data_IF_485856732110
#
_entry.id   IF_485856732110
#
_cell.length_a   1.000
_cell.length_b   1.000
_cell.length_c   1.000
_cell.angle_alpha   90.00
_cell.angle_beta   90.00
_cell.angle_gamma   90.00
#
_symmetry.space_group_name_H-M   'P 1'
#
loop_
_entity.id
_entity.type
_entity.pdbx_description
1 polymer ?
#
# COMPACT_ATOMS: atom_id res chain seq x y z
N UNK A 1 -14.89 4.47 7.74
CA UNK A 1 -14.84 3.47 8.84
C UNK A 1 -15.49 2.44 8.97
N UNK A 2 -15.57 1.37 8.73
CA UNK A 2 -16.31 -0.20 9.41
C UNK A 2 -16.35 -0.41 10.25
N UNK A 3 -17.28 -0.12 11.24
CA UNK A 3 -17.78 -0.62 12.74
C UNK A 3 -16.82 -1.88 13.07
N UNK A 4 -15.55 -1.95 14.06
CA UNK A 4 -15.00 -3.25 14.20
C UNK A 4 -15.53 -3.38 15.80
N UNK A 5 -15.57 -4.35 16.00
CA UNK A 5 -15.85 -5.41 17.49
C UNK A 5 -14.40 -4.68 18.42
N UNK A 6 -15.08 -4.42 19.75
CA UNK A 6 -13.75 -3.67 20.85
C UNK A 6 -12.65 -4.39 21.17
N UNK A 7 -11.91 -5.28 20.25
CA UNK A 7 -10.53 -5.89 20.55
C UNK A 7 -9.93 -6.29 18.92
N UNK A 8 -10.35 -5.96 17.79
CA UNK A 8 -9.48 -5.49 16.60
C UNK A 8 -8.40 -3.97 16.55
N UNK A 9 -7.23 -4.37 16.25
CA UNK A 9 -6.07 -3.11 15.55
C UNK A 9 -6.11 -3.16 14.57
N UNK A 10 -6.64 -2.33 14.05
CA UNK A 10 -6.40 -1.74 12.74
C UNK A 10 -5.18 -1.14 12.38
N UNK A 11 -4.03 -1.81 10.99
CA UNK A 11 -3.06 -1.01 11.04
C UNK A 11 -3.04 -0.56 9.30
N UNK A 12 -2.72 0.61 9.43
CA UNK A 12 -2.74 1.41 8.02
C UNK A 12 -1.31 1.69 7.31
N UNK A 13 -0.86 1.65 5.99
CA UNK A 13 0.15 2.10 5.02
C UNK A 13 0.03 2.94 4.50
N UNK A 14 0.59 3.75 4.52
CA UNK A 14 0.03 4.79 3.32
C UNK A 14 1.33 5.40 2.48
N UNK A 15 1.66 5.31 1.74
CA UNK A 15 2.82 5.78 0.53
C UNK A 15 2.16 6.75 -0.15
N UNK A 16 2.94 7.94 -0.35
CA UNK A 16 2.62 8.93 -1.00
C UNK A 16 4.17 9.28 -2.20
N UNK A 17 3.89 9.72 -3.21
CA UNK A 17 5.28 10.04 -3.63
C UNK A 17 4.72 11.54 -4.54
N UNK A 18 6.05 12.34 -4.50
CA UNK A 18 6.15 13.52 -5.23
C UNK A 18 5.50 13.64 -6.76
N UNK A 19 5.52 12.61 -7.71
CA UNK A 19 4.82 12.35 -8.94
C UNK A 19 5.02 10.92 -8.94
N UNK A 20 4.05 11.28 -10.27
CA UNK A 20 3.55 9.27 -10.96
C UNK A 20 4.61 9.03 -11.72
N UNK A 21 5.78 9.47 -12.12
CA UNK A 21 7.32 9.33 -12.69
C UNK A 21 7.83 8.15 -12.03
N UNK A 22 7.99 9.03 -10.26
CA UNK A 22 8.19 8.52 -9.14
C UNK A 22 8.04 7.14 -9.13
N UNK A 23 6.74 7.40 -8.64
CA UNK A 23 5.91 5.94 -8.88
C UNK A 23 6.35 4.87 -9.41
N UNK A 24 6.16 4.85 -10.52
CA UNK A 24 6.28 3.93 -11.63
C UNK A 24 7.99 3.90 -11.68
N UNK A 25 8.78 4.53 -11.29
CA UNK A 25 10.35 4.60 -10.84
C UNK A 25 10.32 3.60 -10.09
N UNK A 26 9.99 3.67 -8.88
CA UNK A 26 10.06 2.78 -7.28
C UNK A 26 9.68 2.05 -7.87
N UNK A 27 8.16 1.44 -8.35
CA UNK A 27 7.94 0.08 -8.59
C UNK A 27 8.53 -0.79 -9.50
N UNK A 28 8.69 0.04 -10.87
CA UNK A 28 9.43 -0.51 -11.55
C UNK A 28 10.66 -1.68 -11.06
N UNK A 29 11.84 -0.74 -9.96
CA UNK A 29 12.65 -0.99 -9.30
C UNK A 29 12.61 -2.13 -8.74
N UNK A 30 11.18 -1.94 -7.06
CA UNK A 30 10.90 -3.21 -6.79
C UNK A 30 10.75 -4.60 -6.97
N UNK A 31 9.89 -4.54 -8.55
CA UNK A 31 9.41 -5.55 -9.06
C UNK A 31 10.63 -6.37 -9.99
N UNK A 32 11.47 -5.66 -10.43
CA UNK A 32 13.32 -5.70 -10.51
C UNK A 32 13.82 -6.63 -9.82
N UNK A 33 13.48 -6.53 -8.30
CA UNK A 33 14.50 -7.18 -7.37
C UNK A 33 13.95 -8.69 -7.46
N UNK A 34 14.56 -9.81 -7.61
CA UNK A 34 14.04 -10.99 -7.62
C UNK A 34 13.98 -11.19 -6.18
N UNK A 35 14.88 -11.03 -5.65
CA UNK A 35 14.94 -11.53 -4.20
C UNK A 35 14.01 -11.22 -3.40
N UNK A 36 13.92 -9.78 -3.70
CA UNK A 36 12.54 -8.90 -3.20
C UNK A 36 11.58 -9.38 -2.92
N UNK A 37 10.94 -9.90 -3.90
CA UNK A 37 9.58 -10.35 -5.20
C UNK A 37 9.72 -11.93 -4.30
N UNK A 38 10.73 -12.87 -4.57
CA UNK A 38 10.94 -14.45 -3.91
C UNK A 38 10.18 -14.25 -2.40
N UNK A 39 11.18 -13.09 -1.54
CA UNK A 39 10.86 -13.57 -0.49
C UNK A 39 8.78 -13.14 -0.01
N UNK A 40 8.37 -12.16 -1.10
CA UNK A 40 7.05 -11.41 -0.74
C UNK A 40 6.24 -13.35 -0.97
N UNK A 41 6.25 -13.47 -2.49
CA UNK A 41 6.00 -14.67 -2.57
C UNK A 41 5.72 -16.05 -1.84
N UNK A 42 7.16 -16.45 -0.91
CA UNK A 42 7.08 -17.07 -0.01
C UNK A 42 6.31 -16.43 1.60
N UNK A 43 6.63 -15.63 1.64
CA UNK A 43 5.91 -14.99 2.77
C UNK A 43 4.41 -15.19 2.51
N UNK A 44 3.95 -14.89 1.55
CA UNK A 44 1.83 -14.96 1.18
C UNK A 44 2.08 -16.79 1.17
N UNK A 45 2.76 -17.38 0.63
CA UNK A 45 3.01 -19.09 0.73
C UNK A 45 2.60 -19.68 1.90
N UNK A 46 3.49 -19.34 2.86
CA UNK A 46 3.38 -19.66 3.78
C UNK A 46 2.15 -19.79 5.35
N UNK A 47 1.83 -18.53 4.41
CA UNK A 47 0.39 -17.32 5.53
C UNK A 47 -0.97 -18.49 4.29
N UNK A 48 -0.79 -19.49 3.40
CA UNK A 48 -1.97 -20.26 3.00
C UNK A 48 -2.39 -19.54 1.83
N UNK A 49 -1.25 -18.57 0.96
CA UNK A 49 -1.12 -17.89 -0.43
C UNK A 49 -2.53 -17.19 -0.66
N UNK A 50 -2.17 -16.47 -2.09
CA UNK A 50 -2.04 -14.30 -1.80
C UNK A 50 -3.54 -14.38 -1.46
N UNK A 51 -4.28 -15.78 -2.00
CA UNK A 51 -5.85 -15.08 -2.26
C UNK A 51 -6.72 -15.27 -0.73
N UNK A 52 -5.98 -15.88 0.18
CA UNK A 52 -6.40 -16.22 1.48
C UNK A 52 -5.87 -15.11 2.45
N UNK A 53 -5.11 -14.71 2.13
CA UNK A 53 -4.02 -13.29 2.84
C UNK A 53 -5.20 -12.33 2.06
N UNK A 54 -5.35 -11.94 1.12
CA UNK A 54 -6.39 -10.58 0.69
C UNK A 54 -7.57 -10.85 1.18
N UNK A 55 -7.78 -11.91 1.40
CA UNK A 55 -9.48 -12.41 1.93
C UNK A 55 -9.90 -11.73 3.79
N UNK A 56 -8.60 -12.68 4.21
CA UNK A 56 -8.79 -12.26 5.80
C UNK A 56 -8.09 -12.14 6.52
N UNK A 57 -7.10 -10.78 5.78
CA UNK A 57 -6.03 -10.18 6.27
C UNK A 57 -6.09 -8.66 6.45
N UNK A 58 -6.63 -8.20 5.03
CA UNK A 58 -6.65 -7.00 4.34
C UNK A 58 -8.06 -6.73 4.00
N UNK A 59 -8.03 -5.79 4.60
CA UNK A 59 -9.36 -4.64 4.68
C UNK A 59 -9.53 -4.17 3.60
N UNK A 60 -8.81 -3.00 3.54
CA UNK A 60 -9.15 -2.43 2.51
C UNK A 60 -8.09 -2.13 1.60
N UNK A 61 -7.33 -1.68 0.07
CA UNK A 61 -6.33 -1.42 -0.41
C UNK A 61 -7.02 -0.42 -1.42
N UNK A 62 -6.41 0.84 -1.25
CA UNK A 62 -6.77 1.97 -2.67
C UNK A 62 -5.65 2.50 -2.78
N UNK A 63 -5.47 2.91 -4.05
CA UNK A 63 -5.22 3.78 -5.13
C UNK A 63 -5.43 4.68 -5.57
N UNK A 64 -5.37 6.43 -4.71
CA UNK A 64 -6.09 6.86 -5.29
C UNK A 64 -5.30 8.29 -5.40
N UNK A 65 -5.08 9.35 -6.43
CA UNK A 65 -4.64 10.57 -6.57
C UNK A 65 -5.18 11.49 -5.32
N UNK A 66 -4.12 11.87 -4.32
CA UNK A 66 -4.35 12.64 -3.29
C UNK A 66 -3.96 14.59 -4.25
N UNK A 67 -4.97 15.10 -3.99
CA UNK A 67 -5.25 16.44 -4.25
C UNK A 67 -4.98 17.37 -3.30
N UNK A 68 -4.09 18.23 -2.71
CA UNK A 68 -3.89 19.25 -1.71
C UNK A 68 -5.54 20.07 -2.05
N UNK A 69 -5.92 20.04 -0.72
CA UNK A 69 -6.86 21.38 -0.63
C UNK A 69 -6.86 22.37 -0.11
N UNK A 70 -5.46 22.63 0.08
CA UNK A 70 -5.15 24.08 0.76
C UNK A 70 -4.33 24.86 -0.83
N UNK A 71 -5.04 25.71 -0.19
CA UNK A 71 -4.60 26.73 -1.58
C UNK A 71 -3.06 27.36 -1.08
N UNK A 72 -2.22 26.76 -1.98
CA UNK A 72 -1.08 27.18 -2.29
C UNK A 72 -1.03 29.21 -1.73
N UNK A 73 -1.40 29.68 -0.80
CA UNK A 73 -1.32 31.01 -0.41
C UNK A 73 0.29 31.06 -0.62
N UNK A 74 0.96 31.76 -1.76
CA UNK A 74 2.38 32.74 -2.41
C UNK A 74 2.19 33.34 -1.09
N UNK A 75 3.43 33.29 -0.35
CA UNK A 75 4.15 34.42 0.79
C UNK A 75 4.89 35.14 -0.59
N UNK A 76 3.74 36.04 -1.29
CA UNK A 76 5.17 37.38 -2.25
C UNK A 76 4.69 38.60 -0.91
#
# INVERSE_FOLDING_TARGET
MIENEDNISEIFAIWEYDSYDDYLRIETAIRADKEHVIRVREWYDQYGGKDYVLKNYILEVKNEMLQSTLDEQKQS
#
